data_IF_780203121953
#
_entry.id   IF_780203121953
#
_cell.length_a   1.000
_cell.length_b   1.000
_cell.length_c   1.000
_cell.angle_alpha   90.00
_cell.angle_beta   90.00
_cell.angle_gamma   90.00
#
_symmetry.space_group_name_H-M   'P 1'
#
loop_
_entity.id
_entity.type
_entity.pdbx_description
1 polymer ?
#
# COMPACT_ATOMS: atom_id res chain seq x y z
N UNK A 1 -7.77 19.92 -3.33
CA UNK A 1 -6.96 21.09 -3.31
C UNK A 1 -5.66 21.10 -3.16
N UNK A 2 -4.79 20.44 -2.31
CA UNK A 2 -3.09 20.29 -2.65
C UNK A 2 -3.12 19.80 -4.20
N UNK A 3 -3.24 19.29 -4.83
CA UNK A 3 -3.19 18.65 -6.41
C UNK A 3 -3.47 19.61 -7.27
N UNK A 4 -4.06 20.78 -7.16
CA UNK A 4 -4.09 22.38 -8.05
C UNK A 4 -2.94 22.99 -7.21
N UNK A 5 -2.89 23.00 -6.16
CA UNK A 5 -1.33 24.13 -6.06
C UNK A 5 0.33 22.94 -5.89
N UNK A 6 0.09 22.05 -6.45
CA UNK A 6 1.41 21.08 -6.85
C UNK A 6 1.70 21.26 -8.05
N UNK A 7 0.49 21.21 -9.02
CA UNK A 7 -0.02 21.91 -10.50
C UNK A 7 0.56 23.44 -11.02
N UNK A 8 -0.05 24.56 -9.90
CA UNK A 8 0.63 25.60 -10.44
C UNK A 8 2.15 26.01 -10.23
N UNK A 9 2.77 24.99 -8.86
CA UNK A 9 4.03 25.40 -8.37
C UNK A 9 4.99 24.38 -10.08
N UNK A 10 4.50 22.98 -9.90
CA UNK A 10 4.91 22.58 -11.25
C UNK A 10 4.98 23.15 -12.31
N UNK A 11 3.88 23.68 -12.88
CA UNK A 11 4.04 24.39 -13.89
C UNK A 11 4.96 25.71 -14.00
N UNK A 12 5.04 26.08 -13.02
CA UNK A 12 5.93 27.43 -12.79
C UNK A 12 7.39 27.16 -12.90
N UNK A 13 7.65 26.11 -12.33
CA UNK A 13 9.10 25.61 -12.18
C UNK A 13 9.66 24.99 -13.47
N UNK A 14 8.57 24.57 -14.62
CA UNK A 14 8.69 23.59 -15.45
C UNK A 14 8.61 24.65 -16.60
N UNK A 15 7.97 25.53 -16.58
CA UNK A 15 7.50 26.48 -17.93
C UNK A 15 6.22 25.93 -18.84
N UNK A 16 5.65 24.85 -18.27
CA UNK A 16 4.49 23.84 -18.97
C UNK A 16 3.32 24.78 -18.69
N UNK A 17 2.46 24.61 -19.83
CA UNK A 17 1.24 24.94 -19.59
C UNK A 17 0.39 24.01 -19.25
N UNK A 18 -0.12 23.77 -17.88
CA UNK A 18 -0.73 22.38 -17.78
C UNK A 18 -2.28 22.51 -17.46
N UNK A 19 -2.80 21.72 -18.06
CA UNK A 19 -4.22 21.98 -17.87
C UNK A 19 -5.06 20.46 -17.47
N UNK A 20 -6.32 20.66 -16.53
CA UNK A 20 -7.28 20.04 -16.30
C UNK A 20 -7.41 18.84 -17.44
N UNK A 21 -7.50 17.67 -17.00
CA UNK A 21 -8.05 16.33 -17.95
C UNK A 21 -9.34 15.87 -17.66
N UNK A 22 -10.48 16.32 -17.39
CA UNK A 22 -11.83 16.06 -17.25
C UNK A 22 -12.40 14.82 -17.62
N UNK A 23 -11.44 14.06 -18.46
CA UNK A 23 -12.15 12.60 -19.20
C UNK A 23 -11.42 11.42 -19.25
N UNK A 24 -12.51 10.45 -19.11
CA UNK A 24 -11.74 9.26 -19.23
C UNK A 24 -11.75 9.38 -20.33
N UNK A 25 -10.59 8.29 -20.74
CA UNK A 25 -9.99 7.37 -21.99
C UNK A 25 -10.35 6.56 -21.94
N UNK A 26 -10.17 5.82 -23.18
CA UNK A 26 -10.57 4.42 -23.69
C UNK A 26 -9.53 3.70 -24.78
N UNK A 27 -8.74 2.85 -24.43
CA UNK A 27 -7.81 2.26 -25.80
C UNK A 27 -8.16 1.94 -26.34
N UNK A 28 -8.25 2.45 -27.98
CA UNK A 28 -8.57 1.60 -29.20
C UNK A 28 -8.32 0.65 -29.57
N UNK A 29 -7.39 0.00 -28.69
CA UNK A 29 -6.48 -1.16 -29.66
C UNK A 29 -7.17 -2.04 -28.40
N UNK A 30 -7.44 -1.71 -26.80
CA UNK A 30 -7.67 -2.66 -25.71
C UNK A 30 -8.95 -1.88 -25.38
N UNK A 31 -9.99 -1.93 -25.23
CA UNK A 31 -11.12 -1.45 -25.45
C UNK A 31 -11.54 -1.66 -23.41
N UNK A 32 -11.07 -2.71 -23.16
CA UNK A 32 -11.24 -2.77 -21.44
C UNK A 32 -9.99 -2.08 -20.84
N UNK A 33 -9.23 -1.48 -21.35
CA UNK A 33 -8.13 -0.09 -20.71
C UNK A 33 -8.49 0.67 -20.36
N UNK A 34 -8.75 1.36 -19.50
CA UNK A 34 -9.52 2.73 -19.11
C UNK A 34 -8.33 3.77 -18.45
N UNK A 35 -8.35 5.35 -18.83
CA UNK A 35 -7.46 5.83 -17.78
C UNK A 35 -8.44 6.94 -17.63
N UNK A 36 -8.56 7.68 -15.96
CA UNK A 36 -8.58 8.57 -15.89
C UNK A 36 -7.29 9.60 -15.22
N UNK A 37 -7.32 10.79 -16.37
CA UNK A 37 -6.37 11.23 -16.48
C UNK A 37 -6.16 12.44 -15.21
N UNK A 38 -4.93 13.04 -14.46
CA UNK A 38 -5.20 14.30 -13.98
C UNK A 38 -4.94 15.49 -14.59
N UNK A 39 -3.89 15.24 -15.00
CA UNK A 39 -4.22 16.49 -15.58
C UNK A 39 -3.11 16.12 -17.26
N UNK A 40 -2.46 17.00 -18.26
CA UNK A 40 -2.38 17.18 -19.62
C UNK A 40 -1.18 18.52 -20.09
N UNK A 41 -0.49 18.48 -20.71
CA UNK A 41 0.41 19.59 -20.94
C UNK A 41 -0.07 20.37 -22.17
N UNK A 42 -1.23 21.45 -22.30
CA UNK A 42 -1.72 21.68 -23.65
C UNK A 42 -1.28 21.91 -24.54
N UNK A 43 -1.82 21.48 -25.95
CA UNK A 43 -1.14 21.56 -26.49
C UNK A 43 0.19 20.05 -27.45
N UNK A 44 0.10 19.11 -26.44
CA UNK A 44 1.54 18.16 -26.45
C UNK A 44 0.53 16.86 -26.29
N UNK A 45 0.84 15.75 -26.84
CA UNK A 45 0.80 14.47 -26.02
C UNK A 45 1.81 13.87 -24.96
N UNK A 46 1.52 14.76 -23.84
CA UNK A 46 2.32 14.33 -22.77
C UNK A 46 1.43 14.56 -21.40
N UNK A 47 1.04 13.77 -20.57
CA UNK A 47 0.24 13.28 -19.11
C UNK A 47 1.16 14.01 -18.04
N UNK A 48 0.88 14.06 -17.28
CA UNK A 48 0.62 15.08 -15.87
C UNK A 48 -0.07 13.71 -15.02
N UNK A 49 0.73 13.33 -14.02
CA UNK A 49 0.00 12.69 -12.63
C UNK A 49 0.56 13.39 -11.65
N UNK A 50 -0.13 13.41 -10.70
CA UNK A 50 0.38 13.98 -9.45
C UNK A 50 -0.04 13.12 -8.29
N UNK A 51 1.01 13.18 -7.40
CA UNK A 51 0.77 12.07 -6.38
C UNK A 51 1.65 13.40 -4.85
N UNK A 52 1.00 12.58 -3.84
CA UNK A 52 1.33 13.13 -2.82
C UNK A 52 1.90 12.03 -1.40
N UNK A 53 2.72 12.13 -1.07
CA UNK A 53 3.21 11.26 0.16
C UNK A 53 3.94 11.62 1.04
N UNK A 54 3.98 10.96 2.32
CA UNK A 54 4.76 11.65 3.74
C UNK A 54 6.22 11.36 3.62
N UNK A 55 6.94 12.06 4.47
CA UNK A 55 8.09 12.32 4.88
C UNK A 55 8.69 11.15 5.15
N UNK A 56 7.86 9.54 5.53
CA UNK A 56 8.37 8.65 6.12
C UNK A 56 8.52 7.43 5.72
N UNK A 57 8.48 7.20 3.58
CA UNK A 57 8.89 6.89 3.21
C UNK A 57 10.31 6.94 2.36
N UNK A 58 11.63 6.96 3.43
CA UNK A 58 12.51 7.72 3.26
C UNK A 58 13.62 7.00 1.77
N UNK A 59 12.94 6.09 1.34
CA UNK A 59 13.96 5.24 -0.16
C UNK A 59 13.19 5.22 -1.37
N UNK A 60 11.83 6.12 -1.48
CA UNK A 60 11.50 5.67 -2.90
C UNK A 60 11.93 6.54 -3.37
N UNK A 61 12.05 7.76 -3.22
CA UNK A 61 12.45 9.13 -4.05
C UNK A 61 14.13 9.61 -3.95
N UNK A 62 15.07 9.40 -2.68
CA UNK A 62 16.39 9.61 -2.70
C UNK A 62 17.55 9.37 -3.57
N UNK A 63 17.12 8.02 -4.30
CA UNK A 63 18.42 7.80 -4.95
C UNK A 63 18.00 7.68 -6.41
N UNK A 64 16.45 8.75 -7.03
CA UNK A 64 15.91 8.48 -8.46
C UNK A 64 15.02 7.61 -8.18
N UNK A 65 14.70 6.41 -7.84
CA UNK A 65 14.01 4.91 -7.51
C UNK A 65 12.78 5.88 -7.77
N UNK A 66 11.19 5.08 -8.29
CA UNK A 66 9.86 5.60 -8.79
C UNK A 66 9.17 4.34 -7.91
N UNK A 67 8.44 4.57 -7.02
CA UNK A 67 7.49 3.73 -6.23
C UNK A 67 7.06 2.98 -7.47
N UNK A 68 7.30 1.50 -7.48
CA UNK A 68 6.66 0.54 -8.86
C UNK A 68 5.29 0.86 -9.27
N UNK A 69 4.73 1.15 -8.09
CA UNK A 69 3.12 1.25 -8.47
C UNK A 69 2.76 2.69 -8.81
N UNK A 70 3.38 3.63 -9.13
CA UNK A 70 3.32 5.07 -9.73
C UNK A 70 3.82 5.00 -10.81
N UNK A 71 5.19 4.13 -11.42
CA UNK A 71 5.53 3.81 -12.58
C UNK A 71 4.63 3.09 -13.30
N UNK A 72 4.01 1.96 -12.92
CA UNK A 72 3.37 0.92 -13.42
C UNK A 72 1.81 2.08 -14.07
N UNK A 73 1.47 2.82 -13.20
CA UNK A 73 0.14 3.39 -13.53
C UNK A 73 0.48 4.59 -14.72
N UNK A 74 1.77 5.27 -14.58
CA UNK A 74 2.55 6.09 -15.74
C UNK A 74 2.19 5.11 -16.72
N UNK A 75 2.97 3.54 -16.95
CA UNK A 75 3.19 2.57 -17.91
C UNK A 75 1.75 2.71 -18.85
N UNK A 76 0.54 2.35 -17.95
CA UNK A 76 -1.19 2.08 -18.29
C UNK A 76 -1.38 3.49 -18.95
N UNK A 77 -1.08 4.63 -18.81
CA UNK A 77 -1.63 5.55 -18.97
C UNK A 77 -1.01 5.84 -20.15
N UNK A 78 0.29 5.82 -20.17
CA UNK A 78 0.85 5.32 -21.53
C UNK A 78 0.73 4.40 -22.73
N UNK A 79 0.13 3.28 -22.13
CA UNK A 79 -0.82 2.48 -22.97
C UNK A 79 -2.24 2.74 -23.59
N UNK A 80 -2.62 3.16 -23.17
CA UNK A 80 -4.41 3.80 -22.73
C UNK A 80 -4.03 4.74 -24.05
N UNK A 81 -3.09 5.86 -23.57
CA UNK A 81 -3.34 6.99 -24.23
C UNK A 81 -2.48 7.01 -25.75
N UNK A 82 -1.30 6.09 -25.77
CA UNK A 82 -0.61 6.41 -27.09
C UNK A 82 0.24 7.47 -26.92
N UNK A 83 0.27 8.44 -26.19
CA UNK A 83 0.77 9.49 -26.03
C UNK A 83 2.33 9.31 -25.68
N UNK A 84 2.71 9.93 -26.26
CA UNK A 84 4.66 10.20 -26.32
C UNK A 84 5.44 10.35 -25.02
N UNK A 85 4.86 10.86 -24.03
CA UNK A 85 5.85 11.36 -22.57
C UNK A 85 4.49 11.34 -21.66
N UNK A 86 4.54 10.93 -19.79
CA UNK A 86 4.08 10.58 -18.85
C UNK A 86 4.95 11.02 -17.82
N UNK A 87 4.68 12.22 -17.28
CA UNK A 87 5.15 13.38 -16.15
C UNK A 87 4.91 12.81 -14.75
N UNK A 88 5.28 12.14 -14.07
CA UNK A 88 4.96 12.02 -12.49
C UNK A 88 5.75 13.07 -11.56
N UNK A 89 4.68 13.90 -10.81
CA UNK A 89 4.80 14.94 -10.48
C UNK A 89 4.56 14.75 -8.54
N UNK A 90 5.44 14.02 -8.03
CA UNK A 90 5.52 13.80 -6.74
C UNK A 90 5.80 14.74 -5.51
N UNK A 91 4.93 15.07 -4.50
CA UNK A 91 4.95 16.23 -3.31
C UNK A 91 5.20 14.94 -2.44
N UNK A 92 6.60 15.21 -1.47
CA UNK A 92 6.75 14.75 -0.28
C UNK A 92 6.86 15.50 0.71
N UNK A 93 5.68 15.77 1.57
CA UNK A 93 5.91 16.41 2.37
C UNK A 93 6.34 16.39 3.57
N UNK A 94 7.29 17.81 3.77
CA UNK A 94 8.24 18.06 4.66
C UNK A 94 9.40 17.84 3.64
N UNK A 95 9.68 17.83 2.73
CA UNK A 95 11.04 17.42 1.71
C UNK A 95 11.04 18.18 0.36
N UNK A 96 10.04 17.91 -0.33
CA UNK A 96 9.89 19.37 -1.83
C UNK A 96 8.87 18.19 -3.01
N UNK A 97 9.77 18.62 -3.70
CA UNK A 97 8.64 18.20 -4.97
C UNK A 97 9.57 17.09 -6.07
N UNK A 98 9.26 16.38 -6.19
CA UNK A 98 9.95 15.34 -7.16
C UNK A 98 9.42 15.00 -8.54
N UNK A 99 10.38 14.99 -9.48
CA UNK A 99 9.47 15.25 -10.92
C UNK A 99 10.38 13.74 -12.10
N UNK A 100 9.60 13.44 -12.58
CA UNK A 100 10.21 11.87 -13.67
C UNK A 100 9.43 12.11 -13.96
N UNK A 101 10.16 11.37 -15.84
CA UNK A 101 9.83 11.72 -17.17
C UNK A 101 9.89 10.41 -17.75
N UNK A 102 8.65 9.36 -18.15
CA UNK A 102 8.80 8.62 -18.94
C UNK A 102 8.13 8.97 -20.22
N UNK A 103 9.34 8.58 -21.00
CA UNK A 103 8.93 8.72 -22.54
C UNK A 103 8.88 7.18 -23.03
N UNK A 104 7.62 7.39 -24.07
CA UNK A 104 6.97 6.05 -24.75
C UNK A 104 7.71 5.21 -25.13
N UNK A 105 8.70 5.98 -25.91
CA UNK A 105 9.90 5.04 -26.49
C UNK A 105 10.95 4.43 -25.72
N UNK A 106 11.16 5.12 -24.86
CA UNK A 106 12.28 4.19 -23.88
C UNK A 106 11.90 3.57 -23.16
N UNK A 107 10.03 2.95 -22.99
CA UNK A 107 9.37 1.83 -22.35
C UNK A 107 8.41 1.33 -22.16
N UNK A 108 9.13 1.11 -24.25
CA UNK A 108 8.25 -0.16 -25.21
C UNK A 108 7.61 -1.17 -24.66
N UNK A 109 8.89 -1.90 -24.25
CA UNK A 109 9.42 -3.22 -23.60
C UNK A 109 7.70 -3.03 -22.17
N UNK A 110 7.85 -2.80 -21.43
CA UNK A 110 7.49 -1.77 -20.35
C UNK A 110 6.18 -2.23 -20.87
N UNK A 111 5.55 -1.26 -21.08
CA UNK A 111 3.87 -0.62 -21.72
C UNK A 111 3.56 -2.57 -22.42
N UNK A 112 4.38 -3.03 -23.43
CA UNK A 112 3.89 -4.66 -23.69
C UNK A 112 3.43 -5.42 -22.85
N UNK A 113 4.85 -5.56 -21.80
CA UNK A 113 4.54 -6.54 -21.18
C UNK A 113 3.05 -6.29 -20.17
N UNK A 114 2.96 -4.93 -19.78
CA UNK A 114 2.18 -4.32 -18.70
C UNK A 114 0.48 -4.98 -19.26
N UNK A 115 0.30 -4.35 -21.19
CA UNK A 115 -0.57 -4.49 -21.74
C UNK A 115 -0.87 -6.29 -21.55
N UNK A 116 0.06 -7.16 -21.81
CA UNK A 116 -0.30 -8.64 -22.05
C UNK A 116 -0.52 -8.84 -20.80
N UNK A 117 -0.05 -8.14 -19.48
CA UNK A 117 -0.64 -8.72 -18.01
C UNK A 117 -2.26 -8.61 -18.29
N UNK A 118 -2.49 -7.43 -18.05
CA UNK A 118 -3.73 -6.54 -18.37
C UNK A 118 -4.81 -7.54 -18.61
N UNK A 119 -4.59 -8.11 -20.13
CA UNK A 119 -5.07 -8.71 -21.11
C UNK A 119 -5.63 -10.02 -20.49
N UNK A 120 -4.59 -10.55 -20.22
CA UNK A 120 -4.65 -11.73 -19.06
C UNK A 120 -5.27 -11.90 -18.02
N UNK A 121 -5.37 -10.76 -17.42
CA UNK A 121 -6.28 -11.02 -16.16
C UNK A 121 -7.89 -10.65 -16.55
N UNK A 122 -7.76 -9.90 -17.73
CA UNK A 122 -9.35 -9.10 -18.43
C UNK A 122 -9.94 -10.64 -18.42
N UNK A 123 -9.13 -11.45 -19.56
CA UNK A 123 -9.53 -12.41 -20.09
C UNK A 123 -9.95 -13.86 -19.36
N UNK A 124 -8.82 -14.22 -18.33
CA UNK A 124 -8.99 -15.63 -17.67
C UNK A 124 -9.66 -15.32 -15.82
N UNK A 125 -10.06 -14.03 -15.47
CA UNK A 125 -10.48 -13.78 -14.43
C UNK A 125 -11.89 -13.07 -14.54
N UNK A 126 -11.91 -11.91 -15.41
CA UNK A 126 -12.90 -11.01 -15.22
C UNK A 126 -14.07 -11.16 -15.85
N UNK A 127 -13.63 -12.18 -17.49
CA UNK A 127 -14.36 -12.29 -18.05
C UNK A 127 -15.18 -13.61 -17.91
N UNK A 128 -14.33 -14.40 -17.45
CA UNK A 128 -14.64 -15.48 -17.03
C UNK A 128 -15.51 -15.79 -15.30
N UNK A 129 -15.77 -14.91 -14.91
CA UNK A 129 -15.94 -14.29 -13.18
C UNK A 129 -15.40 -15.39 -12.60
N UNK A 130 -14.25 -15.94 -12.39
CA UNK A 130 -13.09 -16.56 -11.98
C UNK A 130 -12.81 -15.57 -10.76
N UNK A 131 -12.20 -16.13 -9.22
CA UNK A 131 -11.19 -15.32 -8.83
C UNK A 131 -9.85 -15.59 -9.21
N UNK A 132 -8.87 -14.37 -9.03
CA UNK A 132 -7.43 -14.79 -8.94
C UNK A 132 -6.98 -15.71 -8.24
N UNK A 133 -5.76 -16.37 -8.00
CA UNK A 133 -5.29 -16.90 -7.15
C UNK A 133 -4.89 -16.03 -6.31
N UNK A 134 -5.09 -16.93 -4.29
CA UNK A 134 -4.62 -16.09 -3.20
C UNK A 134 -3.26 -15.62 -3.56
N UNK A 135 -2.65 -14.66 -3.46
CA UNK A 135 -1.25 -13.48 -3.53
C UNK A 135 -0.54 -12.84 -2.70
N UNK A 136 -1.27 -13.29 -1.28
CA UNK A 136 -0.71 -13.16 0.37
C UNK A 136 -0.93 -11.44 0.31
N UNK A 137 -1.20 -10.57 -0.83
CA UNK A 137 -1.90 -8.97 -0.37
C UNK A 137 -3.41 -8.90 0.43
N UNK A 138 -3.14 -7.73 1.19
CA UNK A 138 -4.66 -7.16 1.91
C UNK A 138 -5.75 -7.31 0.99
N UNK A 139 -5.83 -7.25 -0.24
CA UNK A 139 -6.97 -7.48 -0.56
C UNK A 139 -7.65 -8.84 -1.21
N UNK A 140 -6.36 -9.37 -1.06
CA UNK A 140 -6.58 -11.32 -0.55
C UNK A 140 -7.59 -11.60 0.30
N UNK A 141 -6.65 -11.25 1.24
CA UNK A 141 -7.49 -11.61 2.67
C UNK A 141 -9.13 -10.84 2.64
N UNK A 142 -9.06 -9.95 2.14
CA UNK A 142 -10.30 -9.23 2.49
C UNK A 142 -11.76 -10.01 1.32
N UNK A 143 -11.20 -10.11 0.51
CA UNK A 143 -12.26 -10.96 -0.30
C UNK A 143 -12.36 -12.62 0.18
N UNK A 144 -11.53 -13.41 1.21
CA UNK A 144 -11.28 -13.98 1.88
C UNK A 144 -12.75 -14.08 2.65
N UNK A 145 -12.41 -13.17 3.71
CA UNK A 145 -13.19 -13.05 4.66
C UNK A 145 -14.71 -12.29 4.30
N UNK A 146 -14.39 -11.60 3.30
CA UNK A 146 -16.09 -11.50 2.71
C UNK A 146 -17.10 -12.92 1.94
N UNK A 147 -16.15 -13.89 1.59
CA UNK A 147 -16.28 -15.05 1.29
C UNK A 147 -16.89 -16.12 1.95
N UNK A 148 -15.70 -15.94 2.96
CA UNK A 148 -16.00 -17.08 4.17
C UNK A 148 -16.08 -16.24 5.71
N UNK A 149 -17.34 -15.37 5.92
CA UNK A 149 -17.48 -14.80 7.14
C UNK A 149 -17.61 -15.45 8.61
N UNK A 150 -18.30 -16.62 8.32
CA UNK A 150 -18.66 -17.37 9.64
C UNK A 150 -18.70 -18.82 8.82
N UNK A 151 -18.08 -19.78 9.85
CA UNK A 151 -17.51 -21.13 10.05
C UNK A 151 -19.16 -21.47 10.13
N UNK A 152 -19.09 -22.69 9.82
CA UNK A 152 -20.52 -23.82 9.99
C UNK A 152 -19.95 -24.56 10.70
N UNK A 153 -18.92 -24.43 11.93
CA UNK A 153 -18.54 -25.98 12.66
C UNK A 153 -18.11 -27.31 11.74
N UNK A 154 -17.86 -27.23 10.50
CA UNK A 154 -17.92 -28.61 10.16
C UNK A 154 -15.59 -28.85 10.01
N UNK A 155 -15.77 -30.00 9.75
CA UNK A 155 -14.17 -30.41 9.97
C UNK A 155 -14.40 -31.05 8.50
N UNK A 156 -13.06 -30.59 7.56
CA UNK A 156 -12.58 -31.08 6.36
C UNK A 156 -10.93 -31.88 6.62
N UNK A 157 -10.76 -32.86 5.85
CA UNK A 157 -9.58 -32.98 5.27
C UNK A 157 -8.93 -31.63 4.26
N UNK A 158 -7.20 -31.47 4.76
CA UNK A 158 -6.98 -30.82 3.61
C UNK A 158 -6.15 -31.16 3.06
N UNK A 159 -5.61 -30.82 1.56
CA UNK A 159 -4.37 -31.47 0.68
C UNK A 159 -3.92 -30.35 0.57
N UNK A 160 -3.04 -29.68 1.70
CA UNK A 160 -2.47 -28.82 1.42
C UNK A 160 -1.11 -28.79 2.11
N UNK A 161 -0.64 -29.87 2.73
CA UNK A 161 0.20 -29.67 3.50
C UNK A 161 1.36 -29.45 3.51
N UNK A 162 2.62 -29.37 2.10
CA UNK A 162 2.94 -28.26 1.18
C UNK A 162 2.72 -26.72 2.08
N UNK A 163 1.82 -26.08 1.81
CA UNK A 163 1.59 -24.82 1.69
C UNK A 163 1.25 -24.83 3.75
N UNK A 164 0.94 -25.43 4.49
CA UNK A 164 0.85 -25.82 5.59
C UNK A 164 2.40 -26.07 6.59
N UNK A 165 3.46 -26.74 5.98
CA UNK A 165 4.65 -26.87 6.16
C UNK A 165 5.66 -25.65 6.30
N UNK A 166 5.41 -25.16 4.96
CA UNK A 166 5.97 -23.74 4.37
C UNK A 166 5.57 -22.53 5.55
N UNK A 167 4.18 -22.45 6.02
CA UNK A 167 3.52 -21.57 6.85
C UNK A 167 4.50 -21.82 8.28
N UNK A 168 4.57 -23.05 8.81
CA UNK A 168 5.15 -23.18 9.86
C UNK A 168 6.68 -22.76 10.11
N UNK A 169 7.59 -23.48 8.99
CA UNK A 169 8.29 -22.87 8.96
C UNK A 169 9.10 -21.53 8.59
N UNK A 170 8.10 -21.09 8.26
CA UNK A 170 8.24 -18.89 7.76
C UNK A 170 7.82 -19.10 9.23
N UNK A 171 7.24 -19.50 9.94
CA UNK A 171 6.32 -18.73 11.51
C UNK A 171 8.05 -19.21 12.64
N UNK A 172 8.26 -20.20 12.68
CA UNK A 172 9.45 -20.79 13.29
C UNK A 172 10.66 -19.47 13.11
N UNK A 173 11.00 -19.22 11.57
CA UNK A 173 11.62 -18.00 11.68
C UNK A 173 11.81 -16.82 11.98
N UNK A 174 10.30 -16.52 11.43
CA UNK A 174 10.24 -14.72 11.89
C UNK A 174 9.95 -15.23 13.57
N UNK A 175 9.46 -15.91 14.64
CA UNK A 175 10.11 -16.12 15.95
C UNK A 175 11.43 -15.56 16.10
N UNK A 176 12.46 -16.48 15.17
CA UNK A 176 13.80 -16.67 15.77
C UNK A 176 14.52 -14.90 15.46
N UNK A 177 13.69 -14.47 14.27
CA UNK A 177 14.30 -12.99 14.24
C UNK A 177 14.01 -12.07 14.96
N UNK A 178 12.77 -12.53 15.59
CA UNK A 178 12.03 -11.23 16.36
C UNK A 178 12.86 -11.39 17.89
N UNK A 179 13.32 -12.69 17.72
CA UNK A 179 14.24 -12.85 19.46
C UNK A 179 15.61 -12.27 19.18
N UNK A 180 16.65 -12.16 17.80
CA UNK A 180 17.47 -11.76 17.61
C UNK A 180 17.39 -9.68 17.59
N UNK A 181 16.13 -9.45 16.87
CA UNK A 181 15.95 -8.15 16.82
C UNK A 181 15.67 -7.98 18.12
N UNK A 182 15.06 -8.45 19.52
CA UNK A 182 14.93 -7.86 20.69
C UNK A 182 16.21 -7.63 21.59
N UNK A 183 16.98 -9.30 21.46
CA UNK A 183 18.19 -9.11 21.33
C UNK A 183 19.09 -7.90 21.50
N UNK A 184 18.64 -7.09 20.00
CA UNK A 184 20.02 -5.82 19.63
C UNK A 184 18.70 -4.42 20.24
N UNK A 185 17.62 -4.58 19.88
CA UNK A 185 16.88 -3.78 21.03
C UNK A 185 17.07 -2.99 22.18
N UNK A 186 17.16 -4.37 23.11
CA UNK A 186 17.83 -4.57 24.65
C UNK A 186 19.31 -3.52 24.84
N UNK A 187 19.97 -4.02 23.90
CA UNK A 187 21.44 -3.56 23.74
C UNK A 187 21.44 -2.05 23.60
N UNK A 188 20.66 -1.45 22.57
CA UNK A 188 20.86 0.04 22.44
C UNK A 188 19.80 0.51 23.48
N UNK A 189 19.09 0.04 24.17
CA UNK A 189 18.52 0.38 25.62
C UNK A 189 19.13 0.37 26.53
N UNK A 190 20.21 -0.60 26.44
CA UNK A 190 21.31 -0.81 27.59
C UNK A 190 22.30 0.73 27.48
N UNK A 191 22.68 0.89 25.94
CA UNK A 191 23.50 2.07 25.61
C UNK A 191 22.64 3.12 26.23
N UNK A 192 21.39 3.69 25.54
CA UNK A 192 20.96 4.99 26.06
C UNK A 192 20.72 5.08 27.68
N UNK A 193 20.72 3.94 28.32
CA UNK A 193 20.46 4.28 29.66
C UNK A 193 19.23 5.03 29.95
N UNK A 194 19.59 6.08 31.03
CA UNK A 194 18.42 7.19 31.19
C UNK A 194 17.75 7.86 30.08
N UNK A 195 18.84 8.06 28.89
CA UNK A 195 18.57 9.48 27.65
C UNK A 195 17.07 8.71 27.00
N UNK A 196 16.43 10.08 26.78
CA UNK A 196 14.90 9.66 26.04
C UNK A 196 15.51 9.49 24.19
N UNK A 197 17.14 10.35 24.09
CA UNK A 197 17.20 10.43 22.65
C UNK A 197 18.74 9.68 22.61
N UNK A 198 18.92 8.99 21.60
CA UNK A 198 20.38 8.59 21.21
C UNK A 198 20.77 9.01 19.69
N UNK A 199 22.32 9.48 19.32
CA UNK A 199 22.07 9.87 17.93
C UNK A 199 23.61 8.86 17.49
N UNK A 200 23.69 8.08 16.36
CA UNK A 200 25.09 7.54 15.69
C UNK A 200 25.12 8.47 14.69
N UNK A 201 26.33 8.26 14.01
CA UNK A 201 26.58 8.05 12.50
C UNK A 201 25.60 8.41 11.56
N UNK A 202 24.74 7.15 11.42
CA UNK A 202 23.38 7.46 10.27
C UNK A 202 21.83 7.38 11.15
N UNK A 203 21.91 7.04 12.36
CA UNK A 203 20.82 6.71 13.05
C UNK A 203 20.15 7.52 14.69
N UNK A 204 18.96 7.78 14.50
CA UNK A 204 18.10 8.08 15.48
C UNK A 204 17.37 7.62 16.41
N UNK A 205 17.70 7.28 17.96
CA UNK A 205 17.14 6.86 18.17
C UNK A 205 16.17 7.19 19.14
N UNK A 206 15.29 7.21 19.68
CA UNK A 206 14.37 7.96 20.80
C UNK A 206 13.66 6.58 21.56
N UNK A 207 13.76 6.49 23.28
CA UNK A 207 13.14 5.74 24.07
C UNK A 207 12.37 6.49 25.09
N UNK A 208 11.51 7.02 24.98
CA UNK A 208 11.32 8.25 26.33
C UNK A 208 9.81 7.80 26.60
N UNK A 209 9.49 7.78 27.93
CA UNK A 209 8.38 7.67 28.59
C UNK A 209 7.15 8.48 27.75
N UNK A 210 5.95 7.48 27.63
CA UNK A 210 4.52 8.02 27.20
C UNK A 210 3.71 8.62 28.11
N UNK A 211 2.79 9.40 27.84
CA UNK A 211 1.54 10.14 28.90
C UNK A 211 1.24 8.89 29.25
N UNK A 212 0.88 8.79 30.80
CA UNK A 212 0.24 7.91 31.44
C UNK A 212 -1.23 7.92 30.64
N UNK A 213 -1.58 6.56 30.21
CA UNK A 213 -3.02 6.63 29.91
C UNK A 213 -3.71 6.22 30.70
N UNK A 214 -4.78 6.90 30.99
CA UNK A 214 -6.33 6.52 31.73
C UNK A 214 -6.83 5.82 30.95
N UNK A 215 -7.35 5.08 31.57
CA UNK A 215 -8.26 3.41 31.06
C UNK A 215 -9.10 3.48 32.46
N UNK A 216 -10.53 2.92 31.60
CA UNK A 216 -11.81 2.44 32.80
C UNK A 216 -11.43 1.19 33.17
N UNK A 217 -11.45 1.12 34.47
CA UNK A 217 -11.59 -0.37 35.23
C UNK A 217 -12.76 -0.88 34.68
N UNK A 218 -12.69 -1.88 33.79
CA UNK A 218 -13.89 -2.58 33.04
C UNK A 218 -14.10 -3.46 34.01
N UNK A 219 -13.64 -3.92 34.78
CA UNK A 219 -14.40 -4.98 35.50
C UNK A 219 -14.76 -4.50 36.95
N UNK A 220 -14.13 -3.40 37.09
CA UNK A 220 -14.93 -2.50 38.48
C UNK A 220 -16.77 -1.88 38.01
N UNK A 221 -16.15 -1.38 36.79
CA UNK A 221 -16.73 -1.00 36.13
C UNK A 221 -19.12 -1.61 36.01
N UNK A 222 -18.25 -2.73 35.98
CA UNK A 222 -19.29 -3.95 35.67
C UNK A 222 -20.09 -5.04 36.68
N UNK A 223 -19.00 -4.64 37.45
CA UNK A 223 -19.55 -4.91 39.16
C UNK A 223 -20.40 -4.15 39.87
N UNK A 224 -19.67 -2.85 39.52
CA UNK A 224 -20.50 -2.06 40.93
C UNK A 224 -22.15 -0.97 39.76
N UNK A 225 -21.60 -1.04 38.71
CA UNK A 225 -22.79 -0.18 37.69
C UNK A 225 -22.90 -1.45 35.94
N UNK A 226 -23.70 -2.47 36.45
CA UNK A 226 -23.62 -2.99 35.35
C UNK A 226 -24.95 -2.85 34.33
N UNK A 227 -25.79 -1.49 34.80
CA UNK A 227 -27.00 -1.00 34.23
C UNK A 227 -25.93 -0.04 32.99
N UNK A 228 -24.80 0.61 33.49
CA UNK A 228 -24.17 1.37 32.45
C UNK A 228 -23.50 0.55 31.52
N UNK A 229 -22.79 -0.55 31.88
CA UNK A 229 -22.20 -1.34 30.87
C UNK A 229 -23.30 -2.14 29.67
N UNK A 230 -24.54 -2.83 30.38
CA UNK A 230 -25.47 -3.08 29.62
C UNK A 230 -25.97 -2.01 28.46
N UNK A 231 -25.96 -0.59 28.74
CA UNK A 231 -26.47 0.37 28.05
C UNK A 231 -25.64 0.78 26.94
N UNK A 232 -24.10 0.48 27.16
CA UNK A 232 -23.34 0.62 25.96
C UNK A 232 -22.26 0.27 25.59
N UNK A 233 -22.82 -1.94 25.64
CA UNK A 233 -21.89 -2.59 25.36
C UNK A 233 -22.28 -2.85 23.93
N UNK A 234 -21.42 -2.96 22.94
CA UNK A 234 -21.39 -2.88 21.62
C UNK A 234 -20.79 -4.54 21.56
N UNK A 235 -21.89 -5.62 20.57
CA UNK A 235 -22.20 -6.95 20.29
C UNK A 235 -21.29 -6.98 18.88
N UNK A 236 -19.93 -7.14 18.84
CA UNK A 236 -19.28 -6.86 17.25
C UNK A 236 -19.92 -8.03 16.41
N UNK A 237 -19.12 -8.13 14.91
CA UNK A 237 -19.48 -9.17 14.10
C UNK A 237 -18.59 -10.06 14.64
N UNK A 238 -18.95 -11.70 14.85
CA UNK A 238 -17.91 -12.44 14.61
C UNK A 238 -16.50 -12.70 13.87
N UNK A 239 -15.44 -12.83 14.45
CA UNK A 239 -14.47 -12.78 12.98
C UNK A 239 -14.01 -14.28 13.18
N UNK A 240 -13.44 -15.25 12.39
CA UNK A 240 -12.53 -16.10 12.28
C UNK A 240 -11.36 -15.94 12.22
N UNK A 241 -10.72 -16.76 14.00
CA UNK A 241 -9.59 -16.82 13.70
C UNK A 241 -8.68 -17.48 13.24
N UNK A 242 -7.34 -17.67 12.60
CA UNK A 242 -6.46 -18.52 11.82
C UNK A 242 -5.47 -19.12 12.51
N UNK A 243 -5.58 -20.41 12.79
CA UNK A 243 -4.45 -20.84 13.51
C UNK A 243 -3.94 -22.51 13.30
N UNK A 244 -2.73 -22.39 12.97
CA UNK A 244 -2.06 -23.97 12.73
C UNK A 244 -1.18 -24.22 14.04
N UNK A 245 -1.44 -25.43 14.54
CA UNK A 245 -0.49 -26.37 15.04
C UNK A 245 -0.50 -27.83 14.56
N UNK A 246 0.08 -28.62 15.15
CA UNK A 246 1.04 -29.43 15.17
C UNK A 246 -0.19 -30.78 15.68
N UNK A 247 -0.86 -32.21 14.96
CA UNK A 247 -1.55 -32.49 15.57
C UNK A 247 -0.97 -33.44 16.94
#
# INVERSE_FOLDING_TARGET
VLEDHITRRYAEESGLNIVRCNQMMQSIEHPFMLANIDRRVKGKRIGVEIKTTSSFTKTDFAGGDVNPWYYAQCMHYLAVTGWDEWKLVVLVIGRGLYTYSFKRKENEDQIKALISAEDYFWREYVLQGKCPPVDGSKAAEEILTKRYPVSDGSTITLDCDDAISQYMTLTSKIKELEGDKALYEQRIKECMGESERGESANYIVSWKNSSPRKTIDTKRLTEEHPEIVDRYIKVGAPTRRFMVKEA
#
